data_IF_647127151603
#
_entry.id   IF_647127151603
#
_cell.length_a   1.000
_cell.length_b   1.000
_cell.length_c   1.000
_cell.angle_alpha   90.00
_cell.angle_beta   90.00
_cell.angle_gamma   90.00
#
_symmetry.space_group_name_H-M   'P 1'
#
loop_
_entity.id
_entity.type
_entity.pdbx_description
1 polymer ?
#
# COMPACT_ATOMS: atom_id res chain seq x y z
N UNK A 1 21.99 -11.06 13.37
CA UNK A 1 19.96 -11.34 13.85
C UNK A 1 19.92 -12.05 12.24
N UNK A 2 19.49 -13.04 12.31
CA UNK A 2 19.07 -14.14 11.34
C UNK A 2 17.89 -13.25 10.64
N UNK A 3 18.07 -13.08 9.56
CA UNK A 3 17.10 -12.29 8.93
C UNK A 3 16.16 -13.33 8.45
N UNK A 4 15.01 -12.69 8.22
CA UNK A 4 13.65 -13.55 7.47
C UNK A 4 14.10 -14.01 5.68
N UNK A 5 14.42 -15.68 5.37
CA UNK A 5 14.52 -15.38 4.31
C UNK A 5 13.21 -15.93 3.24
N UNK A 6 12.80 -15.43 2.24
CA UNK A 6 11.93 -15.42 1.48
C UNK A 6 12.04 -16.21 -0.41
N UNK A 7 11.26 -17.28 -0.67
CA UNK A 7 11.94 -17.82 -1.89
C UNK A 7 10.98 -17.70 -2.32
N UNK A 8 10.66 -17.70 -3.75
CA UNK A 8 10.03 -18.12 -4.78
C UNK A 8 9.88 -19.27 -4.92
N UNK A 9 8.80 -19.90 -5.41
CA UNK A 9 8.87 -21.15 -5.63
C UNK A 9 8.19 -21.50 -6.86
N UNK A 10 8.61 -21.95 -8.04
CA UNK A 10 8.12 -22.79 -9.16
C UNK A 10 8.26 -23.68 -9.73
N UNK A 11 7.64 -25.14 -9.51
CA UNK A 11 7.08 -26.60 -9.40
C UNK A 11 8.42 -26.85 -8.32
N UNK A 12 9.47 -27.51 -9.09
CA UNK A 12 10.18 -28.15 -7.89
C UNK A 12 11.54 -27.47 -8.18
N UNK A 13 11.86 -25.67 -8.20
CA UNK A 13 12.79 -24.83 -8.16
C UNK A 13 12.56 -24.13 -6.98
N UNK A 14 13.37 -23.55 -6.25
CA UNK A 14 13.18 -22.26 -4.89
C UNK A 14 14.37 -21.32 -5.50
N UNK A 15 13.78 -20.12 -5.75
CA UNK A 15 14.97 -19.12 -6.21
C UNK A 15 14.78 -18.30 -4.63
N UNK A 16 15.88 -17.80 -4.22
CA UNK A 16 15.98 -16.89 -3.19
C UNK A 16 15.39 -15.31 -3.73
N UNK A 17 14.33 -15.09 -2.99
CA UNK A 17 13.77 -13.20 -3.09
C UNK A 17 14.57 -12.38 -3.04
N UNK A 18 15.08 -11.50 -3.46
CA UNK A 18 16.37 -10.22 -3.59
C UNK A 18 14.96 -8.92 -2.92
N UNK A 19 15.14 -8.69 -1.89
CA UNK A 19 14.28 -7.51 -0.85
C UNK A 19 14.81 -6.74 -1.66
N UNK A 20 13.54 -5.69 -1.94
CA UNK A 20 13.39 -4.34 -2.41
C UNK A 20 12.47 -3.17 -1.57
N UNK A 21 12.63 -2.32 -1.63
CA UNK A 21 11.64 -1.08 -1.45
C UNK A 21 10.95 -1.03 -2.38
N UNK A 22 9.34 0.17 -1.66
CA UNK A 22 8.47 -0.19 -2.73
C UNK A 22 8.48 0.68 -3.40
N UNK A 23 9.21 1.91 -2.76
CA UNK A 23 10.00 2.93 -4.35
C UNK A 23 10.71 2.46 -5.12
N UNK A 24 11.31 1.49 -4.95
CA UNK A 24 12.12 0.79 -6.22
C UNK A 24 10.72 -0.08 -7.04
N UNK A 25 10.35 -0.80 -6.33
CA UNK A 25 9.11 -1.82 -7.03
C UNK A 25 8.32 0.03 -8.13
N UNK A 26 8.11 1.07 -7.89
CA UNK A 26 7.52 2.27 -8.72
C UNK A 26 6.30 2.25 -7.53
N UNK A 27 6.24 2.16 -6.21
CA UNK A 27 4.86 1.96 -5.51
C UNK A 27 4.81 2.80 -4.70
N UNK A 28 3.75 4.00 -4.91
CA UNK A 28 3.41 4.68 -4.05
C UNK A 28 2.40 4.39 -2.98
N UNK A 29 2.80 5.74 -1.87
CA UNK A 29 2.11 5.12 -0.61
C UNK A 29 0.38 6.08 -1.39
N UNK A 30 -0.03 6.87 -1.51
CA UNK A 30 -1.19 7.03 -2.06
C UNK A 30 -1.74 6.81 -3.25
N UNK A 31 -0.89 6.86 -4.52
CA UNK A 31 -1.53 6.36 -5.27
C UNK A 31 -1.32 4.49 -5.79
N UNK A 32 -1.00 3.85 -4.94
CA UNK A 32 -1.04 2.47 -4.83
C UNK A 32 -1.03 2.12 -3.57
N UNK A 33 -0.66 2.11 -2.28
CA UNK A 33 -0.73 1.45 -0.82
C UNK A 33 -1.76 1.52 -0.74
N UNK A 34 -2.46 2.92 -0.18
CA UNK A 34 -3.73 3.32 0.42
C UNK A 34 -4.74 2.40 -0.81
N UNK A 35 -4.93 3.29 -1.97
CA UNK A 35 -5.94 2.46 -2.75
C UNK A 35 -5.81 0.76 -2.38
N UNK A 36 -4.60 -0.30 -2.20
CA UNK A 36 -4.68 -1.13 -2.17
C UNK A 36 -5.53 -1.79 -0.90
N UNK A 37 -5.15 -1.24 0.54
CA UNK A 37 -5.56 -1.55 1.84
C UNK A 37 -7.34 -0.96 1.86
N UNK A 38 -7.67 0.37 1.25
CA UNK A 38 -9.16 0.76 0.64
C UNK A 38 -9.92 -0.43 -0.43
N UNK A 39 -9.15 -1.18 -0.91
CA UNK A 39 -10.10 -1.81 -1.61
C UNK A 39 -9.53 -3.58 -0.50
N UNK A 40 -8.80 -3.63 -0.06
CA UNK A 40 -8.14 -5.27 0.73
C UNK A 40 -8.02 -5.06 2.43
N UNK A 41 -9.38 -4.46 3.14
CA UNK A 41 -9.45 -3.92 4.21
C UNK A 41 -9.02 -5.37 5.85
N UNK A 42 -9.27 -6.10 4.73
CA UNK A 42 -8.81 -7.32 5.54
C UNK A 42 -7.38 -7.58 6.12
N UNK A 43 -6.44 -7.14 5.47
CA UNK A 43 -5.02 -6.99 5.73
C UNK A 43 -5.14 -6.59 6.76
N UNK A 44 -5.81 -5.21 7.39
CA UNK A 44 -5.13 -5.03 8.97
C UNK A 44 -6.06 -5.39 9.83
N UNK A 45 -6.69 -6.79 9.36
CA UNK A 45 -6.97 -7.64 10.30
C UNK A 45 -8.42 -7.84 10.32
N UNK A 46 -8.86 -9.15 11.38
CA UNK A 46 -10.25 -9.08 11.02
C UNK A 46 -11.18 -8.00 11.65
N UNK A 47 -12.29 -7.55 10.90
CA UNK A 47 -13.47 -6.78 11.68
C UNK A 47 -12.68 -5.20 12.04
N UNK A 48 -12.07 -4.75 10.97
CA UNK A 48 -11.39 -3.61 10.49
C UNK A 48 -12.22 -2.87 9.63
N UNK A 49 -13.04 -1.82 9.99
CA UNK A 49 -13.81 -1.12 9.20
C UNK A 49 -12.84 0.82 8.64
N UNK A 50 -12.75 0.74 7.41
CA UNK A 50 -11.62 1.82 7.51
C UNK A 50 -12.89 3.40 7.18
N UNK A 51 -12.69 4.36 8.30
CA UNK A 51 -13.80 4.99 8.21
C UNK A 51 -13.58 6.22 7.39
N UNK A 52 -12.06 6.64 6.96
CA UNK A 52 -12.10 8.11 6.71
C UNK A 52 -10.30 7.28 5.73
N UNK A 53 -9.91 7.97 4.73
CA UNK A 53 -8.48 7.79 4.15
C UNK A 53 -7.83 9.63 4.23
N UNK A 54 -6.96 9.83 3.80
CA UNK A 54 -6.56 10.95 3.74
C UNK A 54 -6.98 12.19 2.41
N UNK A 55 -7.24 13.16 3.28
CA UNK A 55 -8.04 14.30 1.90
C UNK A 55 -6.91 15.15 1.44
N UNK A 56 -6.89 15.40 0.36
CA UNK A 56 -5.43 15.72 -0.40
C UNK A 56 -5.58 17.47 0.06
N UNK A 57 -6.86 18.22 -0.21
CA UNK A 57 -6.63 19.74 0.28
C UNK A 57 -8.46 20.07 0.57
N UNK A 58 -8.41 21.62 0.96
CA UNK A 58 -9.53 21.91 1.54
C UNK A 58 -10.42 22.32 0.07
N UNK A 59 -11.55 22.30 -0.07
CA UNK A 59 -12.74 22.65 -1.20
C UNK A 59 -13.38 23.53 -0.52
N UNK A 60 -13.38 24.76 -1.60
CA UNK A 60 -14.26 25.84 -1.01
C UNK A 60 -15.58 25.40 -1.26
N UNK A 61 -16.76 26.09 -0.25
CA UNK A 61 -18.29 25.68 -0.54
C UNK A 61 -18.95 25.68 -2.03
N UNK A 62 -18.10 26.32 -2.89
CA UNK A 62 -18.35 26.38 -4.46
C UNK A 62 -17.86 24.87 -5.28
N UNK A 63 -17.12 24.32 -4.24
CA UNK A 63 -16.26 23.39 -4.85
C UNK A 63 -14.44 23.59 -5.76
N UNK A 64 -14.20 24.92 -5.64
CA UNK A 64 -13.11 24.93 -6.03
C UNK A 64 -12.01 24.78 -5.23
N UNK A 65 -10.48 24.24 -5.82
CA UNK A 65 -9.68 23.70 -5.00
C UNK A 65 -9.42 24.85 -3.91
N UNK A 66 -9.09 25.03 -2.93
CA UNK A 66 -8.41 25.89 -2.02
C UNK A 66 -6.78 25.36 -2.07
N UNK A 67 -6.29 27.18 -2.89
CA UNK A 67 -4.87 27.19 -2.76
C UNK A 67 -4.57 28.19 -1.74
N UNK A 68 -2.98 27.20 -1.37
CA UNK A 68 -2.54 27.72 -0.30
C UNK A 68 -1.77 28.74 0.02
#
# INVERSE_FOLDING_TARGET
>A
MSGERVYSVDGAAATPAVPISLAEAGLRERDDLQEWVVAHPEILGENVMILTFEFDRWQTSSGARQLD
#
